data_IF_775283917582
#
_entry.id   IF_775283917582
#
_cell.length_a   1.000
_cell.length_b   1.000
_cell.length_c   1.000
_cell.angle_alpha   90.00
_cell.angle_beta   90.00
_cell.angle_gamma   90.00
#
_symmetry.space_group_name_H-M   'P 1'
#
loop_
_entity.id
_entity.type
_entity.pdbx_description
1 polymer ?
#
# COMPACT_ATOMS: atom_id res chain seq x y z
N UNK A 1 14.54 0.60 -18.49
CA UNK A 1 13.10 0.68 -17.15
C UNK A 1 11.42 -0.13 -17.98
N UNK A 2 11.41 -1.12 -17.52
CA UNK A 2 10.09 -1.67 -18.00
C UNK A 2 8.70 -1.22 -16.69
N UNK A 3 7.78 -0.78 -17.57
CA UNK A 3 6.42 -0.01 -16.71
C UNK A 3 5.54 -0.57 -17.35
N UNK A 4 4.86 -1.44 -16.26
CA UNK A 4 3.60 -2.03 -16.27
C UNK A 4 2.64 -1.66 -15.94
N UNK A 5 1.18 -0.80 -16.27
CA UNK A 5 -0.34 -0.75 -16.11
C UNK A 5 -1.31 -1.16 -15.69
N UNK A 6 -1.55 -1.13 -14.47
CA UNK A 6 -3.00 -1.82 -14.67
C UNK A 6 -3.85 -1.03 -14.37
N UNK A 7 -5.25 -1.22 -15.00
CA UNK A 7 -6.43 -0.13 -14.56
C UNK A 7 -7.31 -1.19 -14.01
N UNK A 8 -8.24 -0.93 -12.73
CA UNK A 8 -9.00 -1.64 -11.69
C UNK A 8 -10.04 -2.36 -12.95
N UNK A 9 -9.98 -3.20 -12.46
CA UNK A 9 -11.32 -4.43 -13.19
C UNK A 9 -10.76 -4.68 -14.28
N UNK A 10 -9.59 -4.02 -14.67
CA UNK A 10 -9.34 -4.80 -16.01
C UNK A 10 -8.03 -5.89 -16.60
N UNK A 11 -7.87 -5.91 -15.44
CA UNK A 11 -6.37 -7.47 -14.64
C UNK A 11 -7.27 -8.40 -14.23
N UNK A 12 -6.58 -9.33 -14.68
CA UNK A 12 -6.73 -11.24 -13.66
C UNK A 12 -5.80 -10.74 -12.90
N UNK A 13 -6.07 -11.44 -11.68
CA UNK A 13 -5.15 -11.79 -10.24
C UNK A 13 -3.57 -12.33 -10.58
N UNK A 14 -3.23 -13.15 -11.12
CA UNK A 14 -2.59 -14.34 -11.82
C UNK A 14 -1.91 -13.05 -12.29
N UNK A 15 -1.96 -12.10 -13.74
CA UNK A 15 -1.47 -10.94 -14.48
C UNK A 15 -1.06 -10.03 -13.28
N UNK A 16 -1.69 -9.40 -12.26
CA UNK A 16 -1.09 -8.42 -11.21
C UNK A 16 -0.07 -9.19 -10.59
N UNK A 17 -0.28 -10.44 -9.76
CA UNK A 17 0.90 -11.64 -9.12
C UNK A 17 1.99 -10.95 -10.45
N UNK A 18 1.72 -11.42 -11.49
CA UNK A 18 3.08 -11.68 -12.33
C UNK A 18 3.77 -10.14 -12.43
N UNK A 19 3.64 -9.19 -12.84
CA UNK A 19 3.85 -7.92 -12.61
C UNK A 19 4.42 -7.39 -11.36
N UNK A 20 3.71 -7.69 -10.44
CA UNK A 20 4.53 -7.35 -8.89
C UNK A 20 5.51 -8.11 -8.95
N UNK A 21 5.80 -9.38 -9.29
CA UNK A 21 6.52 -10.58 -9.00
C UNK A 21 7.98 -10.02 -9.71
N UNK A 22 8.06 -9.18 -10.77
CA UNK A 22 8.92 -8.46 -11.66
C UNK A 22 9.20 -6.64 -11.70
N UNK A 23 8.77 -6.40 -10.44
CA UNK A 23 8.50 -5.40 -10.04
C UNK A 23 9.69 -5.08 -8.65
N UNK A 24 10.08 -3.78 -8.38
CA UNK A 24 10.78 -3.11 -7.91
C UNK A 24 10.07 -2.32 -6.39
N UNK A 25 9.02 -1.69 -7.43
CA UNK A 25 8.29 -1.24 -6.00
C UNK A 25 7.06 -1.08 -7.19
N UNK A 26 5.47 -0.47 -6.55
CA UNK A 26 4.62 -0.04 -7.39
C UNK A 26 3.91 0.80 -6.86
N UNK A 27 3.21 1.49 -7.94
CA UNK A 27 2.96 3.09 -8.06
C UNK A 27 1.29 3.03 -7.93
N UNK A 28 0.48 3.46 -6.80
CA UNK A 28 -0.93 3.20 -6.71
C UNK A 28 -1.27 4.73 -6.85
N UNK A 29 -2.84 4.51 -7.42
CA UNK A 29 -3.45 6.42 -7.99
C UNK A 29 -4.89 5.99 -7.66
N UNK A 30 -4.77 5.86 -6.49
CA UNK A 30 -6.51 6.25 -5.91
C UNK A 30 -6.82 7.47 -5.12
N UNK A 31 -7.89 8.04 -5.09
CA UNK A 31 -8.34 8.70 -4.32
C UNK A 31 -8.35 8.07 -2.78
N UNK A 32 -9.16 7.45 -2.83
CA UNK A 32 -9.45 6.84 -1.19
C UNK A 32 -9.25 5.26 -1.41
N UNK A 33 -9.45 4.53 -0.15
CA UNK A 33 -9.03 3.19 0.38
C UNK A 33 -10.06 3.02 1.36
N UNK A 34 -10.65 1.40 1.29
CA UNK A 34 -11.09 1.33 2.59
C UNK A 34 -10.68 0.35 3.47
N UNK A 35 -9.64 -0.49 2.96
CA UNK A 35 -8.75 -1.09 3.38
C UNK A 35 -7.70 -1.49 2.73
N UNK A 36 -7.76 -0.98 0.67
CA UNK A 36 -6.29 -1.31 0.17
C UNK A 36 -5.76 -2.87 -0.16
N UNK A 37 -6.83 -3.61 -0.44
CA UNK A 37 -6.41 -4.81 -0.85
C UNK A 37 -5.06 -5.40 -1.16
N UNK A 38 -5.30 -4.25 -2.60
CA UNK A 38 -4.05 -4.29 -3.58
C UNK A 38 -2.49 -3.54 -3.19
N UNK A 39 -3.02 -2.89 -1.80
CA UNK A 39 -1.80 -2.83 -1.51
C UNK A 39 -1.43 -3.70 -0.88
N UNK A 40 -2.06 -4.57 0.09
CA UNK A 40 -1.82 -5.09 1.45
C UNK A 40 -0.97 -6.83 -0.04
N UNK A 41 -1.37 -6.98 -0.97
CA UNK A 41 -1.23 -7.78 -1.94
C UNK A 41 0.27 -7.57 -2.41
N UNK A 42 0.60 -6.53 -2.54
CA UNK A 42 1.89 -5.79 -2.98
C UNK A 42 2.95 -6.21 -2.16
N UNK A 43 2.45 -5.63 -0.99
CA UNK A 43 3.17 -5.69 0.57
C UNK A 43 3.50 -7.39 0.69
N UNK A 44 2.50 -8.08 0.61
CA UNK A 44 2.72 -9.79 0.95
C UNK A 44 3.45 -10.45 -0.57
N UNK A 45 3.96 -9.69 -1.20
CA UNK A 45 4.93 -9.69 -2.41
C UNK A 45 6.33 -9.20 -2.30
N UNK A 46 6.73 -8.38 -1.00
CA UNK A 46 7.79 -7.55 -0.79
C UNK A 46 8.12 -6.48 -1.75
N UNK A 47 6.72 -5.96 -2.48
CA UNK A 47 7.05 -4.71 -3.41
C UNK A 47 6.48 -3.70 -3.04
N UNK A 48 7.22 -2.63 -2.29
CA UNK A 48 6.45 -1.36 -1.41
C UNK A 48 6.15 -0.66 -2.37
N UNK A 49 5.24 0.52 -1.89
CA UNK A 49 4.16 0.75 -2.50
C UNK A 49 4.36 2.62 -2.73
N UNK A 50 4.64 3.46 -3.29
CA UNK A 50 3.95 4.96 -3.72
C UNK A 50 2.81 5.27 -4.09
N UNK A 51 1.99 5.93 -3.01
CA UNK A 51 1.01 6.14 -2.87
C UNK A 51 0.71 7.63 -3.50
N UNK A 52 -0.59 7.61 -4.21
CA UNK A 52 -0.81 8.90 -4.52
C UNK A 52 -1.82 9.52 -3.36
N UNK A 53 -1.86 9.65 -2.86
CA UNK A 53 -3.15 10.14 -1.42
C UNK A 53 -3.07 12.05 -1.56
N UNK A 54 -4.01 12.81 -2.06
CA UNK A 54 -4.18 13.84 -1.94
C UNK A 54 -5.57 13.82 -0.61
N UNK A 55 -5.53 13.27 0.44
CA UNK A 55 -6.05 13.76 1.56
C UNK A 55 -7.43 13.76 1.28
N UNK A 56 -8.71 14.06 0.10
CA UNK A 56 -9.87 14.62 -0.38
C UNK A 56 -10.59 14.47 1.31
N UNK A 57 -11.47 15.42 1.50
CA UNK A 57 -12.21 15.88 2.25
C UNK A 57 -13.61 14.29 1.59
N UNK A 58 -13.93 13.75 2.88
CA UNK A 58 -15.19 12.88 2.59
C UNK A 58 -16.36 13.40 2.43
N UNK A 59 -17.05 12.86 0.73
CA UNK A 59 -18.43 13.46 0.42
C UNK A 59 -19.62 13.69 1.41
N UNK A 60 -19.95 12.70 2.30
CA UNK A 60 -20.65 12.58 2.76
C UNK A 60 -20.57 13.56 4.76
N UNK A 61 -19.52 13.52 4.89
CA UNK A 61 -18.29 13.41 6.26
C UNK A 61 -18.08 14.72 6.30
N UNK A 62 -18.42 15.47 6.81
CA UNK A 62 -18.04 16.54 6.77
C UNK A 62 -16.20 16.66 7.78
N UNK A 63 -15.37 17.35 7.38
CA UNK A 63 -14.20 17.09 8.39
C UNK A 63 -13.30 15.74 8.77
N UNK A 64 -14.09 14.64 7.50
CA UNK A 64 -13.15 13.61 7.51
C UNK A 64 -12.34 13.52 6.63
N UNK A 65 -11.20 13.51 6.71
CA UNK A 65 -10.08 13.13 5.39
C UNK A 65 -10.28 12.04 4.97
N UNK A 66 -10.24 11.47 4.05
CA UNK A 66 -10.04 10.27 3.17
C UNK A 66 -8.48 10.06 2.64
N UNK A 67 -8.20 8.73 3.19
CA UNK A 67 -6.67 8.50 2.66
C UNK A 67 -6.74 7.34 1.52
N UNK A 68 -6.28 7.08 0.38
CA UNK A 68 -5.63 6.38 -0.59
C UNK A 68 -5.12 4.99 0.32
N UNK A 69 -4.65 4.99 1.76
CA UNK A 69 -3.93 3.95 1.83
C UNK A 69 -3.74 3.87 3.63
N UNK A 70 -4.91 3.69 3.80
CA UNK A 70 -5.04 3.28 5.32
C UNK A 70 -3.92 2.90 6.40
N UNK A 71 -3.23 1.76 5.80
CA UNK A 71 -2.07 0.87 6.81
C UNK A 71 -0.92 1.04 6.14
N UNK A 72 -0.57 2.32 5.29
CA UNK A 72 0.87 2.51 4.80
C UNK A 72 1.74 3.06 6.31
N UNK A 73 2.71 2.12 6.03
CA UNK A 73 4.07 2.28 7.35
C UNK A 73 5.24 2.71 6.24
N UNK A 74 6.17 3.36 7.20
CA UNK A 74 7.66 3.66 6.48
C UNK A 74 8.10 2.28 6.19
N UNK A 75 7.50 1.36 6.36
CA UNK A 75 7.99 -0.23 5.92
C UNK A 75 7.62 -0.72 4.62
N UNK A 76 6.71 -0.16 4.86
CA UNK A 76 5.29 -0.80 3.45
C UNK A 76 5.43 0.46 1.79
N UNK A 77 5.70 1.81 2.08
CA UNK A 77 5.62 2.65 1.55
C UNK A 77 6.34 4.00 1.61
N UNK A 78 5.46 5.26 0.70
CA UNK A 78 5.53 6.55 0.90
C UNK A 78 4.46 6.75 0.32
N UNK A 79 3.78 7.78 1.11
CA UNK A 79 2.99 8.64 0.13
C UNK A 79 3.64 9.86 -0.42
N UNK A 80 2.50 10.46 -1.49
CA UNK A 80 2.83 11.69 -2.59
C UNK A 80 1.78 12.17 -2.97
N UNK A 81 1.99 13.67 -2.58
CA UNK A 81 0.57 14.56 -3.09
C UNK A 81 0.96 15.23 -4.53
N UNK A 82 2.00 15.81 -4.34
CA UNK A 82 2.31 16.89 -5.78
C UNK A 82 3.25 16.09 -6.47
N UNK A 83 3.75 16.49 -8.06
CA UNK A 83 4.44 15.71 -8.83
C UNK A 83 5.28 15.84 -8.69
N UNK A 84 6.42 17.14 -8.23
CA UNK A 84 7.11 17.50 -7.53
C UNK A 84 8.02 16.45 -6.56
N UNK A 85 6.84 16.02 -5.23
CA UNK A 85 7.09 15.24 -4.59
C UNK A 85 7.27 13.63 -4.71
N UNK A 86 6.86 13.10 -5.65
CA UNK A 86 6.78 12.25 -6.37
C UNK A 86 8.34 12.29 -7.25
N UNK A 87 9.03 12.86 -7.99
CA UNK A 87 9.72 13.04 -8.34
C UNK A 87 11.14 12.90 -7.53
N UNK A 88 11.08 13.60 -6.81
CA UNK A 88 12.30 14.00 -5.69
C UNK A 88 12.33 12.22 -4.65
N UNK A 89 11.26 11.83 -4.66
CA UNK A 89 11.22 10.19 -4.24
C UNK A 89 12.18 9.43 -5.64
N UNK A 90 11.64 9.17 -6.86
CA UNK A 90 12.18 8.59 -7.76
C UNK A 90 13.76 8.90 -7.57
N UNK A 91 14.27 10.63 -7.78
CA UNK A 91 15.61 10.49 -8.02
C UNK A 91 16.47 9.93 -6.85
N UNK A 92 16.00 9.22 -5.31
CA UNK A 92 16.13 8.72 -4.10
C UNK A 92 16.00 7.19 -3.68
N UNK A 93 15.26 7.46 -5.12
CA UNK A 93 14.80 5.30 -5.02
C UNK A 93 14.90 4.19 -4.49
N UNK A 94 16.48 4.24 -4.99
CA UNK A 94 17.19 2.72 -4.34
C UNK A 94 17.96 3.22 -2.64
N UNK A 95 17.58 4.32 -2.00
CA UNK A 95 17.82 4.42 -0.86
C UNK A 95 17.12 4.03 0.06
N UNK A 96 15.39 4.49 -0.17
CA UNK A 96 14.37 4.51 -0.39
C UNK A 96 14.11 2.78 0.21
N UNK A 97 14.20 1.71 -1.08
CA UNK A 97 14.20 0.34 -1.28
C UNK A 97 15.25 -0.29 -0.37
N UNK A 98 16.08 0.30 0.19
CA UNK A 98 16.74 -0.67 0.88
C UNK A 98 16.15 -0.59 2.25
N UNK A 99 15.87 0.37 2.54
CA UNK A 99 14.47 0.47 4.17
C UNK A 99 13.38 -0.17 4.05
N UNK A 100 12.47 -0.32 3.26
CA UNK A 100 11.53 -0.82 2.92
C UNK A 100 11.44 -2.32 3.49
N UNK A 101 10.58 -2.56 4.22
CA UNK A 101 10.60 -4.74 4.35
C UNK A 101 9.18 -4.74 4.66
N UNK A 102 8.29 -4.54 3.47
CA UNK A 102 6.90 -4.62 3.18
C UNK A 102 6.04 -6.03 4.02
N UNK A 103 7.65 -6.84 3.00
CA UNK A 103 6.39 -8.51 3.41
C UNK A 103 6.66 -9.17 5.54
N UNK A 104 7.84 -8.87 5.68
CA UNK A 104 8.12 -8.50 7.03
C UNK A 104 6.74 -7.95 7.78
N UNK A 105 6.48 -6.92 7.37
CA UNK A 105 5.42 -6.15 7.95
C UNK A 105 4.23 -6.71 7.92
N UNK A 106 3.66 -6.96 6.91
CA UNK A 106 2.38 -7.79 6.57
C UNK A 106 2.59 -8.95 7.82
N UNK A 107 3.23 -10.00 7.41
CA UNK A 107 3.67 -10.86 8.70
C UNK A 107 2.67 -10.75 10.46
N UNK A 108 3.90 -9.47 10.16
CA UNK A 108 3.61 -9.01 11.54
C UNK A 108 2.60 -8.30 11.65
N UNK A 109 1.96 -7.80 11.31
CA UNK A 109 0.56 -6.85 11.44
C UNK A 109 -1.07 -7.51 10.88
N UNK A 110 -0.48 -8.14 9.58
CA UNK A 110 -1.77 -8.81 8.56
C UNK A 110 -1.98 -9.95 8.49
N UNK A 111 -1.32 -10.67 8.91
CA UNK A 111 -1.42 -11.90 8.70
C UNK A 111 -2.09 -12.77 9.32
N UNK A 112 -3.38 -14.04 9.16
CA UNK A 112 -4.10 -14.60 10.09
C UNK A 112 -3.86 -14.98 11.31
N UNK A 113 -2.54 -15.63 11.41
CA UNK A 113 -1.87 -15.64 13.27
C UNK A 113 -2.22 -14.95 13.94
N UNK A 114 -1.44 -13.17 13.32
CA UNK A 114 -2.06 -12.43 13.88
C UNK A 114 -3.13 -11.35 14.33
N UNK A 115 -3.85 -11.51 13.27
CA UNK A 115 -5.27 -10.99 13.00
C UNK A 115 -6.22 -12.02 14.35
N UNK A 116 -5.98 -13.37 14.45
CA UNK A 116 -6.61 -14.64 14.79
C UNK A 116 -6.21 -14.05 16.40
N UNK A 117 -5.01 -13.72 16.67
CA UNK A 117 -4.22 -13.92 18.22
C UNK A 117 -5.10 -12.12 18.73
N UNK A 118 -5.15 -11.06 18.08
CA UNK A 118 -6.25 -9.63 18.36
C UNK A 118 -6.93 -10.11 18.08
N UNK A 119 -7.86 -11.05 17.86
CA UNK A 119 -9.38 -10.99 18.01
C UNK A 119 -9.64 -11.70 19.14
N UNK A 120 -8.73 -12.68 19.77
CA UNK A 120 -8.62 -13.52 20.64
C UNK A 120 -8.86 -12.63 22.11
N UNK A 121 -7.51 -11.77 21.95
CA UNK A 121 -6.97 -10.78 22.96
C UNK A 121 -8.47 -9.66 23.39
N UNK A 122 -9.05 -9.24 22.43
CA UNK A 122 -10.11 -8.52 22.03
C UNK A 122 -11.44 -9.29 22.84
N UNK A 123 -11.37 -10.47 22.40
CA UNK A 123 -13.03 -11.05 23.33
C UNK A 123 -11.99 -11.49 24.73
N UNK A 124 -11.33 -11.94 25.32
CA UNK A 124 -10.96 -12.08 26.29
C UNK A 124 -11.17 -10.86 27.30
N UNK A 125 -10.80 -9.81 26.99
CA UNK A 125 -10.71 -8.88 27.30
C UNK A 125 -12.41 -8.44 28.42
N UNK A 126 -13.13 -9.13 28.26
CA UNK A 126 -14.23 -9.00 29.08
C UNK A 126 -13.87 -10.08 30.31
#
# INVERSE_FOLDING_TARGET
MIIYSNIYGNYSKEEYRKKLNESKFAVFLSIAETQGIALAEAWSMNVPTLVWDPEIEHYYIRGLKTTASPYLSSKTGMRWKEIGDFKKILENINIYLAEFSPREWVLNNMSDVKSAKRLLEIVNYN
#
